data_IF_074562393673
#
_entry.id   IF_074562393673
#
_cell.length_a   1.000
_cell.length_b   1.000
_cell.length_c   1.000
_cell.angle_alpha   90.00
_cell.angle_beta   90.00
_cell.angle_gamma   90.00
#
_symmetry.space_group_name_H-M   'P 1'
#
loop_
_entity.id
_entity.type
_entity.pdbx_description
1 polymer ?
#
# COMPACT_ATOMS: atom_id res chain seq x y z
N UNK A 1 9.89 -15.48 6.21
CA UNK A 1 9.20 -15.11 5.34
C UNK A 1 8.12 -14.23 6.59
N UNK A 2 7.03 -13.38 6.61
CA UNK A 2 6.98 -12.56 7.43
C UNK A 2 5.64 -12.79 7.41
N UNK A 3 4.36 -14.02 8.25
CA UNK A 3 3.18 -14.84 7.89
C UNK A 3 2.09 -13.31 7.42
N UNK A 4 2.25 -12.49 7.96
CA UNK A 4 1.00 -11.31 7.56
C UNK A 4 0.99 -10.98 6.75
N UNK A 5 2.06 -10.81 5.80
CA UNK A 5 1.97 -10.50 4.17
C UNK A 5 1.48 -11.23 3.39
N UNK A 6 1.13 -12.66 3.61
CA UNK A 6 0.42 -14.00 3.31
C UNK A 6 -1.05 -13.82 3.49
N UNK A 7 -1.32 -13.38 4.76
CA UNK A 7 -2.76 -13.12 5.28
C UNK A 7 -3.16 -11.85 4.46
N UNK A 8 -2.09 -11.04 4.16
CA UNK A 8 -3.05 -9.67 3.20
C UNK A 8 -3.49 -10.14 1.79
N UNK A 9 -2.55 -10.84 1.38
CA UNK A 9 -3.05 -12.04 0.14
C UNK A 9 -4.49 -12.41 0.38
N UNK A 10 -4.21 -13.23 1.04
CA UNK A 10 -5.38 -14.45 1.13
C UNK A 10 -6.35 -13.45 1.84
N UNK A 11 -6.33 -12.65 2.36
CA UNK A 11 -7.75 -11.85 3.25
C UNK A 11 -8.40 -11.16 1.69
N UNK A 12 -7.39 -10.48 1.06
CA UNK A 12 -8.40 -9.64 -0.34
C UNK A 12 -8.72 -10.46 -1.32
N UNK A 13 -8.04 -12.11 -1.75
CA UNK A 13 -8.86 -12.75 -2.63
C UNK A 13 -10.35 -13.21 -1.22
N UNK A 14 -10.34 -13.73 -0.35
CA UNK A 14 -10.97 -14.06 0.31
C UNK A 14 -12.69 -12.96 0.69
N UNK A 15 -12.16 -11.69 0.71
CA UNK A 15 -12.86 -10.58 0.44
C UNK A 15 -13.85 -10.25 -0.62
N UNK A 16 -12.91 -10.73 -1.49
CA UNK A 16 -13.26 -11.07 -3.01
C UNK A 16 -14.33 -11.58 -3.31
N UNK A 17 -14.35 -13.12 -2.63
CA UNK A 17 -14.98 -14.26 -3.04
C UNK A 17 -16.37 -13.73 -2.08
N UNK A 18 -16.42 -13.62 -1.08
CA UNK A 18 -17.28 -13.76 0.06
C UNK A 18 -18.11 -12.72 -0.68
N UNK A 19 -17.83 -11.08 -0.95
CA UNK A 19 -18.42 -10.18 -0.85
C UNK A 19 -19.25 -9.81 -2.08
N UNK A 20 -18.94 -10.79 -3.76
CA UNK A 20 -19.03 -11.14 -4.66
C UNK A 20 -20.28 -11.48 -4.82
N UNK A 21 -20.32 -12.85 -3.93
CA UNK A 21 -21.34 -13.84 -3.86
C UNK A 21 -22.40 -13.18 -3.10
N UNK A 22 -22.22 -12.05 -1.96
CA UNK A 22 -23.43 -11.41 -0.84
C UNK A 22 -23.74 -10.63 -1.93
N UNK A 23 -23.23 -9.78 -2.98
CA UNK A 23 -23.14 -8.58 -3.60
C UNK A 23 -24.91 -8.00 -3.50
N UNK A 24 -26.34 -8.99 -4.02
CA UNK A 24 -27.52 -8.83 -4.00
C UNK A 24 -27.57 -8.51 -2.52
N UNK A 25 -26.91 -9.06 -1.44
CA UNK A 25 -27.78 -8.82 -0.28
C UNK A 25 -27.27 -7.47 0.22
N UNK A 26 -26.05 -6.58 -0.44
CA UNK A 26 -25.53 -5.63 0.43
C UNK A 26 -26.12 -4.69 0.53
N UNK A 27 -27.49 -4.59 0.57
CA UNK A 27 -28.20 -3.44 0.92
C UNK A 27 -28.45 -3.38 2.52
N UNK A 28 -28.46 -4.58 3.22
CA UNK A 28 -28.83 -5.12 4.30
C UNK A 28 -27.55 -5.41 5.05
N UNK A 29 -27.25 -4.00 5.76
CA UNK A 29 -26.26 -3.85 6.27
C UNK A 29 -25.63 -5.08 7.01
N UNK A 30 -26.25 -6.00 7.69
CA UNK A 30 -25.89 -7.20 8.29
C UNK A 30 -25.29 -8.65 7.49
N UNK A 31 -25.68 -8.28 6.17
CA UNK A 31 -25.23 -9.26 5.20
C UNK A 31 -24.03 -8.76 4.72
N UNK A 32 -23.19 -7.42 4.85
CA UNK A 32 -22.05 -6.46 4.54
C UNK A 32 -21.14 -7.24 5.24
N UNK A 33 -21.64 -6.89 6.53
CA UNK A 33 -20.26 -6.86 7.66
C UNK A 33 -20.65 -8.18 8.18
N UNK A 34 -21.33 -9.15 8.54
CA UNK A 34 -21.05 -10.41 9.13
C UNK A 34 -20.59 -11.30 8.61
N UNK A 35 -19.66 -10.89 6.87
CA UNK A 35 -19.53 -12.26 6.45
C UNK A 35 -18.07 -11.59 6.19
N UNK A 36 -17.42 -10.40 6.57
CA UNK A 36 -16.43 -9.86 5.95
C UNK A 36 -15.60 -9.59 7.96
N UNK A 37 -15.94 -8.98 8.75
CA UNK A 37 -15.62 -8.63 9.75
C UNK A 37 -15.24 -9.44 11.05
N UNK A 38 -15.45 -10.72 10.81
CA UNK A 38 -15.24 -11.25 11.88
C UNK A 38 -13.41 -12.24 11.40
N UNK A 39 -14.19 -12.53 9.73
CA UNK A 39 -12.43 -12.88 9.45
C UNK A 39 -12.00 -12.19 9.34
N UNK A 40 -11.66 -10.60 8.82
CA UNK A 40 -10.95 -9.82 8.85
C UNK A 40 -10.65 -8.99 10.19
N UNK A 41 -11.73 -9.55 10.94
CA UNK A 41 -11.26 -8.65 12.57
C UNK A 41 -10.44 -9.58 12.96
N UNK A 42 -10.42 -11.21 12.79
CA UNK A 42 -9.47 -12.21 13.49
C UNK A 42 -8.39 -12.10 12.88
N UNK A 43 -8.20 -12.24 11.47
CA UNK A 43 -7.08 -11.66 10.93
C UNK A 43 -6.33 -10.47 11.22
N UNK A 44 -6.84 -9.34 11.78
CA UNK A 44 -6.06 -8.36 12.26
C UNK A 44 -6.01 -8.99 13.26
N UNK A 45 -6.45 -9.39 14.56
CA UNK A 45 -6.19 -9.19 15.61
C UNK A 45 -5.25 -10.12 15.80
N UNK A 46 -4.58 -11.37 15.30
CA UNK A 46 -3.60 -12.41 15.02
C UNK A 46 -2.96 -11.70 14.68
N UNK A 47 -2.27 -10.16 13.84
CA UNK A 47 -1.43 -9.07 13.91
C UNK A 47 -0.83 -8.47 14.87
N UNK A 48 -2.31 -7.91 15.42
CA UNK A 48 -2.34 -6.33 16.61
C UNK A 48 -1.48 -7.69 17.94
N UNK A 49 -1.73 -9.30 18.06
CA UNK A 49 -1.11 -9.81 18.69
C UNK A 49 0.32 -9.78 18.87
N UNK A 50 1.10 -9.98 17.36
CA UNK A 50 2.25 -9.69 16.97
C UNK A 50 2.69 -8.26 17.22
N UNK A 51 2.24 -7.47 17.93
CA UNK A 51 2.36 -6.04 18.05
C UNK A 51 2.83 -5.41 16.71
N UNK A 52 2.24 -5.64 15.57
CA UNK A 52 2.10 -4.91 14.60
C UNK A 52 1.07 -4.18 14.06
N UNK A 53 1.38 -2.56 14.51
CA UNK A 53 0.17 -1.86 14.42
C UNK A 53 0.46 -0.85 12.71
N UNK A 54 1.51 -1.60 12.60
CA UNK A 54 1.02 -1.07 10.50
C UNK A 54 0.86 -1.62 9.63
N UNK A 55 1.05 -3.09 10.33
CA UNK A 55 0.58 -3.79 8.91
C UNK A 55 -1.23 -3.70 9.68
N UNK A 56 -1.45 -3.71 10.91
CA UNK A 56 -2.76 -4.25 11.11
C UNK A 56 -3.70 -2.86 10.28
N UNK A 57 -3.33 -1.96 10.54
CA UNK A 57 -3.72 -0.32 9.77
C UNK A 57 -3.55 -0.73 8.24
N UNK A 58 -2.97 -1.22 7.46
CA UNK A 58 -2.88 -1.41 6.39
C UNK A 58 -3.97 -2.44 6.06
N UNK A 59 -4.04 -3.60 6.56
CA UNK A 59 -5.20 -4.22 6.59
C UNK A 59 -6.95 -4.08 6.72
N UNK A 60 -6.78 -2.97 7.62
CA UNK A 60 -7.58 -2.11 8.03
C UNK A 60 -8.20 -1.21 6.30
N UNK A 61 -7.22 -0.93 5.75
CA UNK A 61 -7.05 -0.10 4.37
C UNK A 61 -7.82 -1.15 3.31
N UNK A 62 -6.83 -2.73 3.60
CA UNK A 62 -7.30 -3.26 2.45
C UNK A 62 -8.62 -3.80 2.42
N UNK A 63 -9.86 -3.91 3.76
CA UNK A 63 -10.89 -4.40 4.00
C UNK A 63 -11.88 -3.04 3.72
N UNK A 64 -11.79 -2.05 3.82
CA UNK A 64 -12.24 -0.67 3.74
C UNK A 64 -12.10 -0.75 1.73
N UNK A 65 -11.21 -0.76 1.51
CA UNK A 65 -10.94 -0.77 -0.46
C UNK A 65 -11.74 -1.41 -0.64
N UNK A 66 -12.26 -2.83 -0.42
CA UNK A 66 -12.94 -4.10 -0.22
C UNK A 66 -14.69 -4.03 -0.65
N UNK A 67 -14.60 -2.93 0.67
CA UNK A 67 -16.01 -3.07 1.33
C UNK A 67 -16.59 -1.94 0.60
N UNK A 68 -15.87 -0.85 -0.05
CA UNK A 68 -16.58 0.65 -0.59
C UNK A 68 -16.55 -0.36 -1.90
N UNK A 69 -15.84 -0.97 -3.00
CA UNK A 69 -16.00 -0.71 -3.99
C UNK A 69 -17.37 -2.01 -3.70
N UNK A 70 -17.55 -2.81 -2.66
CA UNK A 70 -18.16 -3.66 -3.19
C UNK A 70 -19.83 -2.96 -2.75
N UNK A 71 -20.05 -1.55 -2.78
CA UNK A 71 -21.38 -0.95 -2.54
C UNK A 71 -21.55 -0.45 -1.02
N UNK A 72 -20.72 -1.04 -0.11
CA UNK A 72 -21.49 -0.85 1.65
C UNK A 72 -21.17 0.36 1.89
N UNK A 73 -22.82 0.69 2.61
CA UNK A 73 -22.76 2.37 3.16
C UNK A 73 -21.91 2.61 4.04
N UNK A 74 -21.55 4.31 3.41
CA UNK A 74 -20.50 5.36 3.86
C UNK A 74 -20.92 5.06 5.44
N UNK A 75 -22.31 5.10 5.83
CA UNK A 75 -22.83 4.97 7.72
C UNK A 75 -21.83 3.98 8.00
N UNK A 76 -21.21 2.62 7.88
CA UNK A 76 -20.68 1.68 8.29
C UNK A 76 -18.99 2.74 8.65
N UNK A 77 -18.22 2.81 7.49
CA UNK A 77 -17.49 3.64 7.70
C UNK A 77 -17.18 4.25 8.41
N UNK A 78 -18.01 5.56 8.84
CA UNK A 78 -18.18 6.34 10.21
C UNK A 78 -18.12 5.46 11.40
N UNK A 79 -18.87 4.16 11.18
CA UNK A 79 -19.26 3.69 12.73
C UNK A 79 -17.86 2.80 12.96
N UNK A 80 -16.94 2.54 11.83
CA UNK A 80 -15.37 1.96 12.02
C UNK A 80 -14.42 2.86 12.20
N UNK A 81 -14.40 3.90 11.65
CA UNK A 81 -13.50 5.03 12.25
C UNK A 81 -13.44 5.42 13.62
N UNK A 82 -14.91 5.74 14.05
CA UNK A 82 -15.38 6.04 15.23
C UNK A 82 -14.53 4.81 16.12
N UNK A 83 -14.68 3.50 16.04
CA UNK A 83 -14.34 1.88 16.82
C UNK A 83 -12.74 2.25 16.66
N UNK A 84 -11.93 2.62 15.54
CA UNK A 84 -10.33 2.72 15.06
C UNK A 84 -10.25 3.32 16.23
N UNK A 85 -11.13 5.01 16.08
CA UNK A 85 -10.37 6.19 16.72
C UNK A 85 -10.50 5.99 18.20
N UNK A 86 -11.41 5.28 18.70
CA UNK A 86 -11.78 4.78 20.55
C UNK A 86 -10.69 3.44 20.59
N UNK A 87 -10.59 2.68 19.95
CA UNK A 87 -9.57 1.29 20.30
C UNK A 87 -7.80 1.82 20.03
N UNK A 88 -7.38 2.94 18.90
CA UNK A 88 -6.02 3.93 19.30
C UNK A 88 -6.10 4.41 20.40
N UNK A 89 -6.82 5.59 20.92
CA UNK A 89 -6.99 6.33 22.15
C UNK A 89 -6.49 5.49 23.48
N UNK A 90 -7.79 3.95 23.57
CA UNK A 90 -7.35 3.18 24.46
C UNK A 90 -5.92 2.40 24.41
N UNK A 91 -5.76 2.11 23.33
CA UNK A 91 -4.39 1.28 22.81
C UNK A 91 -3.08 2.25 23.29
N UNK A 92 -3.44 3.74 23.27
CA UNK A 92 -2.38 4.68 23.51
C UNK A 92 -2.36 5.02 25.13
N UNK A 93 -3.56 5.09 25.90
CA UNK A 93 -3.49 5.15 27.14
C UNK A 93 -2.53 4.42 28.02
N UNK A 94 -2.64 3.21 27.64
CA UNK A 94 -1.79 2.16 28.17
C UNK A 94 -0.66 2.06 27.78
N UNK A 95 0.07 2.89 27.27
CA UNK A 95 1.46 2.66 26.58
C UNK A 95 2.17 4.33 26.69
N UNK A 96 3.16 4.33 27.98
CA UNK A 96 4.11 5.62 27.93
C UNK A 96 4.58 6.02 26.25
N UNK A 97 5.46 5.13 25.40
CA UNK A 97 5.83 5.30 24.61
C UNK A 97 5.02 5.67 23.52
N UNK A 98 4.04 5.49 23.71
CA UNK A 98 2.68 5.28 22.33
C UNK A 98 2.17 6.91 22.63
N UNK A 99 2.20 7.39 23.66
CA UNK A 99 1.28 8.23 23.88
C UNK A 99 2.41 9.71 23.85
N UNK A 100 3.56 9.55 24.43
CA UNK A 100 4.96 10.47 23.82
C UNK A 100 5.14 10.24 22.63
N UNK A 101 5.20 9.69 21.44
CA UNK A 101 5.45 9.54 20.16
C UNK A 101 4.09 10.49 19.56
N UNK A 102 2.96 10.18 19.88
CA UNK A 102 1.48 11.16 19.82
C UNK A 102 1.62 12.98 20.30
N UNK A 103 1.85 12.61 21.10
CA UNK A 103 2.00 13.92 21.77
C UNK A 103 3.58 14.69 21.20
N UNK A 104 4.31 14.38 20.90
CA UNK A 104 5.60 14.73 20.48
C UNK A 104 4.98 15.18 18.90
N UNK A 105 4.84 14.74 18.49
CA UNK A 105 3.86 14.89 16.86
C UNK A 105 2.73 16.27 16.86
N UNK A 106 2.13 16.22 17.80
CA UNK A 106 1.08 17.20 17.89
C UNK A 106 1.62 18.02 18.22
N UNK A 107 2.43 18.82 19.26
CA UNK A 107 3.18 19.53 20.08
C UNK A 107 4.22 19.98 18.67
N UNK A 108 4.85 19.20 18.21
CA UNK A 108 6.12 19.94 17.65
C UNK A 108 7.79 20.15 18.32
N UNK A 109 7.26 19.74 19.48
CA UNK A 109 8.62 20.02 20.29
C UNK A 109 8.74 18.26 20.83
N UNK A 110 9.85 18.07 20.78
CA UNK A 110 10.41 17.12 21.07
C UNK A 110 12.13 17.03 21.29
N UNK A 111 12.04 15.85 22.04
CA UNK A 111 13.42 15.46 22.08
C UNK A 111 14.17 14.78 20.58
N UNK A 112 15.19 16.07 20.06
CA UNK A 112 16.16 15.76 19.12
C UNK A 112 17.02 14.80 18.76
N UNK A 113 17.38 13.77 20.13
CA UNK A 113 18.06 12.72 20.03
C UNK A 113 17.20 11.33 20.45
N UNK A 114 16.21 11.82 20.56
CA UNK A 114 15.73 10.34 20.74
C UNK A 114 13.99 10.33 19.99
N UNK A 115 13.15 10.93 20.44
CA UNK A 115 11.56 10.96 20.06
C UNK A 115 11.41 11.69 18.87
N UNK A 116 12.15 12.36 18.15
CA UNK A 116 12.38 12.80 16.90
C UNK A 116 12.98 12.54 16.01
N UNK A 117 14.10 12.14 16.15
CA UNK A 117 15.22 11.86 16.02
C UNK A 117 14.76 11.09 14.25
N UNK A 118 14.37 10.48 14.37
CA UNK A 118 13.67 9.51 13.13
C UNK A 118 13.26 10.47 11.93
N UNK A 119 12.14 10.95 12.40
CA UNK A 119 11.40 12.15 11.56
C UNK A 119 12.22 13.22 11.16
N UNK A 120 13.16 14.09 12.08
CA UNK A 120 13.85 14.69 11.80
C UNK A 120 15.51 14.60 10.98
N UNK A 121 15.87 13.27 11.04
CA UNK A 121 16.77 12.48 9.87
C UNK A 121 16.51 12.38 8.71
N UNK A 122 14.80 11.83 8.65
CA UNK A 122 14.44 11.73 7.27
C UNK A 122 13.96 12.73 6.57
N UNK A 123 13.52 14.19 7.39
CA UNK A 123 13.36 15.36 6.62
C UNK A 123 14.66 15.77 6.76
N UNK A 124 15.80 16.02 7.05
CA UNK A 124 16.96 16.03 6.41
C UNK A 124 17.70 15.75 5.48
N UNK A 125 17.34 14.55 5.47
CA UNK A 125 17.83 13.61 3.95
C UNK A 125 17.09 13.97 2.75
N UNK A 126 15.54 14.23 3.10
CA UNK A 126 15.03 14.85 2.01
C UNK A 126 15.65 16.62 1.46
N UNK A 127 15.88 17.37 2.86
CA UNK A 127 16.62 18.59 2.67
C UNK A 127 17.94 18.48 1.95
N UNK A 128 18.58 17.84 2.17
CA UNK A 128 20.17 17.24 1.71
C UNK A 128 20.27 16.94 0.11
N UNK A 129 19.17 16.26 -0.46
CA UNK A 129 18.83 15.92 -1.66
C UNK A 129 18.79 16.88 -2.83
N UNK A 130 18.24 18.44 -2.52
CA UNK A 130 18.08 19.18 -3.86
C UNK A 130 17.28 18.64 -4.63
N UNK A 131 17.85 19.44 -5.83
CA UNK A 131 16.81 19.00 -6.93
C UNK A 131 17.23 17.77 -7.43
N UNK A 132 18.40 18.03 -7.78
CA UNK A 132 18.65 16.22 -8.82
C UNK A 132 19.87 15.27 -7.51
N UNK A 133 19.76 15.30 -6.41
CA UNK A 133 20.29 14.35 -5.69
C UNK A 133 22.00 14.26 -5.53
N UNK A 134 22.02 13.38 -4.53
CA UNK A 134 23.89 13.61 -4.51
C UNK A 134 24.49 12.56 -5.41
N UNK A 135 23.49 11.43 -5.65
CA UNK A 135 23.80 10.34 -6.86
C UNK A 135 23.94 9.22 -5.47
N UNK A 136 23.52 8.11 -6.18
CA UNK A 136 23.18 6.94 -5.98
C UNK A 136 23.97 6.15 -4.75
N UNK A 137 23.56 5.37 -3.94
CA UNK A 137 24.77 4.78 -3.17
C UNK A 137 25.57 6.42 -1.95
N UNK A 138 25.64 8.00 -2.43
CA UNK A 138 26.12 8.82 -1.97
C UNK A 138 25.43 9.57 -0.48
N UNK A 139 24.16 8.47 -0.35
CA UNK A 139 23.39 8.77 1.08
C UNK A 139 24.32 8.62 2.02
N UNK A 140 24.21 9.77 3.08
CA UNK A 140 25.23 9.79 4.42
C UNK A 140 23.89 9.73 5.49
N UNK A 141 23.07 10.01 5.30
CA UNK A 141 21.95 9.45 6.32
C UNK A 141 22.10 7.75 6.31
N UNK A 142 21.83 6.91 5.44
CA UNK A 142 22.07 5.54 5.18
C UNK A 142 23.50 4.93 5.84
N UNK A 143 24.15 5.80 6.02
CA UNK A 143 25.46 5.18 7.21
C UNK A 143 25.39 4.55 8.41
N UNK A 144 24.65 5.46 9.18
CA UNK A 144 24.44 5.42 10.82
C UNK A 144 23.76 6.18 11.20
N UNK A 145 22.94 7.06 10.39
CA UNK A 145 22.35 8.17 10.67
C UNK A 145 20.82 8.14 11.00
N UNK A 146 20.20 7.22 10.13
CA UNK A 146 18.69 7.27 9.90
C UNK A 146 18.42 5.67 10.38
N UNK A 147 18.30 5.13 11.45
CA UNK A 147 17.19 3.79 12.04
C UNK A 147 16.89 3.51 11.06
N UNK A 148 16.54 2.04 10.74
CA UNK A 148 15.51 1.59 9.45
C UNK A 148 15.16 2.25 8.39
N UNK A 149 16.68 3.19 7.87
CA UNK A 149 16.54 3.74 6.67
C UNK A 149 16.71 3.00 5.46
N UNK A 150 16.57 1.57 5.41
CA UNK A 150 16.30 0.44 4.18
C UNK A 150 14.82 0.38 4.26
N UNK A 151 13.85 0.56 5.33
CA UNK A 151 13.08 -0.08 5.40
C UNK A 151 11.77 1.14 5.58
N UNK A 152 11.19 1.40 6.60
CA UNK A 152 10.48 2.70 6.85
C UNK A 152 10.81 3.86 6.25
N UNK A 153 12.09 4.37 6.05
CA UNK A 153 12.51 5.40 5.59
C UNK A 153 13.48 5.46 4.63
N UNK A 154 13.00 4.36 3.81
CA UNK A 154 13.93 4.41 2.35
C UNK A 154 13.09 5.69 1.43
N UNK A 155 12.50 6.54 1.71
CA UNK A 155 12.04 7.18 0.71
C UNK A 155 12.91 8.84 0.82
N UNK A 156 13.28 8.99 2.14
CA UNK A 156 14.32 9.32 2.60
C UNK A 156 15.57 9.73 1.87
N UNK A 157 16.12 8.46 1.77
CA UNK A 157 17.08 7.96 1.44
C UNK A 157 16.72 8.70 0.02
N UNK A 158 15.92 7.82 -0.44
CA UNK A 158 16.07 7.96 -1.95
C UNK A 158 15.69 9.37 -2.47
N UNK A 159 15.28 10.27 -1.43
CA UNK A 159 15.22 11.74 -1.55
C UNK A 159 16.41 12.69 -1.43
N UNK A 160 17.60 12.20 -0.83
CA UNK A 160 18.87 12.34 -0.64
C UNK A 160 19.66 11.81 -1.57
N UNK A 161 19.77 10.83 -2.18
CA UNK A 161 20.10 10.65 -3.67
C UNK A 161 19.92 10.93 -4.54
N UNK A 162 18.68 10.80 -5.13
CA UNK A 162 17.98 11.08 -6.03
C UNK A 162 17.36 12.76 -6.60
N UNK A 163 17.51 13.00 -5.10
CA UNK A 163 16.53 14.44 -5.15
C UNK A 163 15.43 14.72 -5.75
N UNK A 164 14.41 15.81 -5.78
CA UNK A 164 13.08 16.10 -6.13
C UNK A 164 12.52 15.43 -7.27
N UNK A 165 13.23 15.07 -7.87
CA UNK A 165 13.03 14.96 -9.11
C UNK A 165 12.51 13.14 -9.26
N UNK A 166 13.77 12.76 -8.20
CA UNK A 166 13.61 11.10 -8.09
C UNK A 166 12.49 10.58 -7.05
N UNK A 167 12.10 11.84 -6.09
CA UNK A 167 10.55 11.31 -5.31
C UNK A 167 9.69 11.89 -5.94
N UNK A 168 9.41 12.89 -6.84
CA UNK A 168 8.95 13.29 -7.74
C UNK A 168 8.18 11.51 -8.62
N UNK A 169 9.28 11.17 -9.20
CA UNK A 169 9.04 10.29 -10.03
C UNK A 169 8.28 9.03 -9.77
N UNK A 170 8.74 8.74 -8.21
CA UNK A 170 8.27 7.73 -7.46
C UNK A 170 6.53 7.90 -7.56
N UNK A 171 6.43 9.15 -7.08
CA UNK A 171 4.88 9.50 -6.86
C UNK A 171 4.24 9.57 -7.77
N UNK A 172 4.73 9.40 -9.14
CA UNK A 172 4.02 9.44 -10.86
C UNK A 172 3.85 8.12 -10.85
N UNK A 173 4.67 7.27 -10.50
CA UNK A 173 5.05 5.76 -10.69
C UNK A 173 4.08 5.27 -9.90
N UNK A 174 3.64 5.90 -8.88
CA UNK A 174 2.00 5.34 -7.60
C UNK A 174 1.15 5.42 -8.59
N UNK A 175 1.19 6.78 -8.92
CA UNK A 175 -0.02 7.50 -9.45
C UNK A 175 -0.78 6.72 -10.11
N UNK A 176 0.32 6.26 -11.49
CA UNK A 176 0.14 5.13 -12.74
C UNK A 176 -0.22 4.20 -12.05
N UNK A 177 0.28 3.33 -11.08
CA UNK A 177 -0.25 2.43 -11.18
C UNK A 177 -2.02 2.32 -9.98
N UNK A 178 -2.08 3.43 -9.38
CA UNK A 178 -3.51 3.40 -9.15
C UNK A 178 -4.08 3.70 -10.20
N UNK A 179 -4.14 4.94 -11.12
CA UNK A 179 -4.93 4.48 -12.23
C UNK A 179 -5.11 3.29 -12.95
N UNK A 180 -3.80 2.44 -13.12
CA UNK A 180 -4.41 1.03 -13.91
C UNK A 180 -4.85 0.02 -12.78
N UNK A 181 -5.07 0.34 -11.86
CA UNK A 181 -5.89 -0.70 -11.17
C UNK A 181 -7.38 -0.08 -10.79
N UNK A 182 -7.20 1.33 -10.69
CA UNK A 182 -8.56 2.07 -10.63
C UNK A 182 -9.29 1.61 -12.66
N UNK A 183 -9.17 1.47 -13.55
CA UNK A 183 -8.98 1.29 -14.51
C UNK A 183 -9.51 -0.05 -14.65
N UNK A 184 -9.17 -1.37 -13.98
CA UNK A 184 -9.36 -2.23 -14.14
C UNK A 184 -11.17 -2.69 -13.37
N UNK A 185 -11.08 -1.84 -12.32
CA UNK A 185 -12.05 -1.97 -11.29
C UNK A 185 -13.19 -1.69 -11.94
N UNK A 186 -12.94 -0.60 -12.64
CA UNK A 186 -14.07 0.67 -13.51
C UNK A 186 -14.69 -0.64 -14.56
N UNK A 187 -13.86 -1.45 -15.57
CA UNK A 187 -14.17 -1.57 -16.89
C UNK A 187 -14.45 -3.17 -16.60
N UNK A 188 -13.82 -3.80 -15.73
CA UNK A 188 -13.83 -5.49 -15.65
C UNK A 188 -15.96 -5.45 -15.61
N UNK A 189 -16.20 -6.63 -15.69
CA UNK A 189 -17.87 -7.16 -15.50
C UNK A 189 -17.77 -7.73 -14.08
N UNK A 190 -16.96 -8.70 -13.80
CA UNK A 190 -16.99 -9.54 -12.44
C UNK A 190 -16.51 -8.83 -11.28
N UNK A 191 -17.69 -8.82 -9.94
CA UNK A 191 -17.39 -8.24 -9.05
C UNK A 191 -16.79 -8.79 -8.21
N UNK A 192 -16.19 -9.99 -8.46
CA UNK A 192 -15.00 -11.05 -7.89
C UNK A 192 -13.85 -9.97 -7.90
N UNK A 193 -13.02 -9.69 -9.24
CA UNK A 193 -11.99 -8.98 -10.00
C UNK A 193 -12.46 -7.42 -9.25
N UNK A 194 -13.77 -6.57 -9.13
CA UNK A 194 -13.12 -5.46 -9.02
C UNK A 194 -12.96 -5.20 -7.34
N UNK A 195 -13.91 -6.19 -6.40
CA UNK A 195 -13.38 -6.33 -5.37
C UNK A 195 -11.87 -6.34 -5.13
N UNK A 196 -11.34 -7.77 -5.46
CA UNK A 196 -10.32 -7.85 -4.96
C UNK A 196 -8.87 -7.00 -5.43
N UNK A 197 -9.29 -6.36 -7.01
CA UNK A 197 -8.51 -5.47 -7.18
C UNK A 197 -8.43 -4.08 -6.18
N UNK A 198 -9.66 -3.84 -5.64
CA UNK A 198 -9.73 -2.96 -4.53
C UNK A 198 -9.03 -3.06 -3.45
N UNK A 199 -8.91 -4.47 -2.73
CA UNK A 199 -8.28 -4.61 -1.60
C UNK A 199 -6.75 -4.03 -2.06
N UNK A 200 -6.60 -5.19 -3.46
CA UNK A 200 -4.91 -5.01 -3.70
C UNK A 200 -4.71 -3.55 -3.66
N UNK A 201 -5.43 -2.85 -4.34
CA UNK A 201 -4.93 -1.21 -4.75
C UNK A 201 -5.24 -0.43 -3.18
N UNK A 202 -6.06 -0.33 -2.28
CA UNK A 202 -5.97 0.24 -0.94
C UNK A 202 -4.76 -0.14 -0.33
N UNK A 203 -4.80 -1.92 -0.20
CA UNK A 203 -3.46 -2.23 0.40
C UNK A 203 -1.67 -1.51 -0.35
N UNK A 204 -1.43 -1.24 -1.70
CA UNK A 204 -0.26 -0.96 -2.23
C UNK A 204 -0.74 0.32 -1.85
N UNK A 205 -1.37 1.18 -2.69
CA UNK A 205 -1.35 2.53 -2.61
C UNK A 205 -1.21 3.28 -1.40
N UNK A 206 -2.37 2.84 -0.11
CA UNK A 206 -2.35 3.38 0.49
C UNK A 206 -1.29 2.90 2.36
N UNK A 207 -0.64 1.92 1.50
CA UNK A 207 0.78 1.48 2.12
C UNK A 207 1.83 2.75 2.02
N UNK A 208 1.78 3.08 0.81
CA UNK A 208 2.91 3.88 0.13
C UNK A 208 2.40 5.17 0.19
N UNK A 209 1.29 5.52 0.36
CA UNK A 209 0.71 7.14 0.65
C UNK A 209 1.14 7.27 2.29
N UNK A 210 0.80 6.10 3.53
CA UNK A 210 0.89 6.12 4.73
C UNK A 210 2.89 6.04 5.00
N UNK A 211 3.79 5.48 4.00
CA UNK A 211 5.20 5.46 4.08
C UNK A 211 5.49 6.98 4.03
N UNK A 212 5.17 7.80 2.46
CA UNK A 212 5.23 8.71 2.06
C UNK A 212 4.94 10.09 3.21
N UNK A 213 3.96 9.81 3.91
CA UNK A 213 3.74 10.53 4.51
C UNK A 213 4.20 11.19 6.10
N UNK A 214 4.68 9.67 6.55
CA UNK A 214 5.37 9.33 7.66
C UNK A 214 6.78 10.17 7.36
N UNK A 215 7.32 9.85 6.85
CA UNK A 215 8.78 10.77 6.04
C UNK A 215 8.91 12.19 5.92
N UNK A 216 7.35 12.85 5.37
CA UNK A 216 7.64 14.30 5.23
C UNK A 216 7.04 14.56 6.16
N UNK A 217 6.54 14.16 7.40
CA UNK A 217 6.42 14.69 8.60
C UNK A 217 4.51 14.57 8.81
N UNK A 218 3.85 14.59 7.30
CA UNK A 218 2.06 14.48 8.09
C UNK A 218 1.57 13.42 8.14
N UNK A 219 2.35 12.12 9.18
CA UNK A 219 1.48 11.16 10.06
C UNK A 219 2.80 11.00 10.63
N UNK A 220 2.55 10.26 12.53
CA UNK A 220 3.35 10.00 13.35
C UNK A 220 4.15 8.55 12.52
N UNK A 221 5.80 8.25 13.32
CA UNK A 221 5.72 6.90 12.42
C UNK A 221 5.71 5.80 13.19
N UNK A 222 4.78 4.96 12.05
CA UNK A 222 4.18 3.93 12.20
C UNK A 222 4.39 2.62 11.73
N UNK A 223 5.88 2.41 11.24
CA UNK A 223 6.51 1.52 10.74
C UNK A 223 5.84 0.56 9.67
N UNK A 224 5.88 1.53 8.91
CA UNK A 224 5.33 0.36 7.12
C UNK A 224 6.23 0.88 5.96
N UNK A 225 6.66 -0.26 5.41
CA UNK A 225 7.35 -0.24 4.65
C UNK A 225 7.07 0.23 3.65
N UNK A 226 7.68 1.00 2.31
CA UNK A 226 7.30 1.36 1.33
C UNK A 226 7.14 0.21 0.40
N UNK A 227 6.10 -0.09 -0.14
CA UNK A 227 5.93 -1.33 -1.08
C UNK A 227 6.53 -1.11 -2.24
N UNK A 228 7.20 -2.37 -2.92
CA UNK A 228 8.19 -2.35 -3.71
C UNK A 228 9.40 -1.89 -4.09
N UNK A 229 10.13 -0.97 -3.06
CA UNK A 229 11.37 -0.12 -2.81
C UNK A 229 12.04 -0.66 -1.74
N UNK A 230 11.15 -0.70 -0.47
CA UNK A 230 12.03 -0.90 0.73
C UNK A 230 12.10 -2.15 0.87
N UNK A 231 13.31 -2.41 1.21
CA UNK A 231 14.14 -3.97 1.58
C UNK A 231 13.49 -5.47 2.52
N UNK A 232 12.60 -5.06 1.97
CA UNK A 232 11.58 -6.60 2.53
C UNK A 232 11.52 -7.64 1.84
N UNK A 233 12.18 -8.51 1.70
CA UNK A 233 12.05 -9.38 0.96
C UNK A 233 10.83 -10.46 0.81
N UNK A 234 10.03 -11.04 1.95
CA UNK A 234 9.32 -11.40 2.18
C UNK A 234 7.62 -10.44 1.63
N UNK A 235 7.46 -9.29 2.01
CA UNK A 235 6.68 -8.06 1.50
C UNK A 235 6.70 -7.70 0.17
N UNK A 236 7.71 -7.97 -0.30
CA UNK A 236 8.01 -7.54 -1.93
C UNK A 236 7.89 -8.78 -2.87
N UNK A 237 7.78 -10.44 -2.46
CA UNK A 237 7.75 -10.91 -2.87
C UNK A 237 5.99 -11.17 -2.95
N UNK A 238 5.62 -10.93 -1.67
CA UNK A 238 3.97 -10.73 -1.83
C UNK A 238 3.10 -9.99 -2.61
N UNK A 239 3.80 -8.59 -2.53
CA UNK A 239 3.11 -7.26 -3.68
C UNK A 239 3.50 -7.67 -4.89
N UNK A 240 3.97 -8.47 -4.96
CA UNK A 240 4.61 -8.99 -6.84
C UNK A 240 3.43 -9.74 -7.39
N UNK A 241 3.41 -11.15 -6.01
CA UNK A 241 2.06 -11.81 -6.19
C UNK A 241 0.96 -11.17 -6.17
N UNK A 242 0.67 -9.90 -5.27
CA UNK A 242 -0.75 -9.76 -5.57
C UNK A 242 -0.86 -8.55 -6.91
N UNK A 243 0.18 -8.19 -7.48
CA UNK A 243 0.42 -7.65 -8.60
C UNK A 243 0.05 -8.83 -9.95
N UNK A 244 0.45 -9.71 -9.85
CA UNK A 244 -0.12 -10.84 -10.59
C UNK A 244 -1.12 -11.05 -10.54
N UNK A 245 -1.78 -11.08 -9.43
CA UNK A 245 -3.07 -11.18 -10.01
C UNK A 245 -4.09 -10.17 -9.98
N UNK A 246 -3.80 -9.39 -10.35
CA UNK A 246 -4.45 -7.86 -10.68
C UNK A 246 -3.76 -7.92 -11.97
N UNK A 247 -2.87 -8.25 -12.86
CA UNK A 247 -2.31 -8.26 -13.89
C UNK A 247 -2.63 -9.28 -14.75
N UNK A 248 -3.10 -10.63 -14.04
CA UNK A 248 -3.95 -11.63 -14.81
C UNK A 248 -5.41 -11.00 -14.90
N UNK A 249 -6.34 -10.45 -13.90
CA UNK A 249 -7.23 -9.85 -14.04
C UNK A 249 -7.55 -8.81 -14.92
N UNK A 250 -6.53 -8.13 -15.36
CA UNK A 250 -6.55 -7.04 -16.67
C UNK A 250 -6.04 -7.32 -17.60
N UNK A 251 -5.78 -8.40 -17.65
CA UNK A 251 -5.88 -9.50 -19.18
C UNK A 251 -7.13 -10.03 -19.70
N UNK A 252 -7.88 -10.21 -18.63
CA UNK A 252 -9.47 -10.91 -18.79
C UNK A 252 -10.53 -9.48 -18.84
N UNK A 253 -9.93 -8.49 -18.84
CA UNK A 253 -11.17 -7.65 -19.18
C UNK A 253 -11.07 -7.41 -20.34
N UNK A 254 -13.13 -6.84 -21.23
CA UNK A 254 -13.87 -7.03 -22.30
C UNK A 254 -12.76 -6.30 -23.19
N UNK A 255 -12.46 -6.37 -24.37
CA UNK A 255 -11.56 -6.19 -25.31
C UNK A 255 -10.13 -6.56 -25.13
N UNK A 256 -9.61 -6.36 -24.21
CA UNK A 256 -7.55 -7.10 -24.13
C UNK A 256 -7.86 -8.31 -24.55
N UNK A 257 -8.41 -9.83 -24.31
CA UNK A 257 -8.39 -10.54 -25.41
C UNK A 257 -7.60 -10.33 -26.63
N UNK A 258 -8.62 -9.45 -27.41
CA UNK A 258 -8.57 -9.18 -28.71
C UNK A 258 -7.43 -8.66 -28.91
N UNK A 259 -7.15 -7.05 -28.20
CA UNK A 259 -6.21 -5.80 -28.17
C UNK A 259 -4.76 -7.30 -27.97
N UNK A 260 -4.68 -7.68 -26.96
CA UNK A 260 -3.51 -8.76 -27.18
C UNK A 260 -2.90 -9.55 -28.34
N UNK A 261 -4.11 -10.61 -29.04
CA UNK A 261 -4.17 -11.32 -30.13
C UNK A 261 -3.77 -10.71 -31.61
N UNK A 262 -4.62 -9.02 -31.70
CA UNK A 262 -3.65 -7.85 -32.28
C UNK A 262 -2.59 -7.58 -32.27
N UNK A 263 -1.72 -7.13 -31.38
CA UNK A 263 -0.36 -7.14 -30.94
C UNK A 263 0.15 -8.41 -31.66
N UNK A 264 -0.14 -9.26 -31.03
CA UNK A 264 0.85 -10.75 -31.57
C UNK A 264 1.25 -10.62 -32.93
N UNK A 265 -0.04 -10.70 -33.86
CA UNK A 265 -0.06 -10.28 -35.43
C UNK A 265 0.93 -9.09 -36.11
N UNK A 266 1.08 -7.76 -35.20
CA UNK A 266 1.85 -7.16 -35.83
C UNK A 266 3.36 -7.36 -35.06
N UNK A 267 3.69 -7.65 -34.24
CA UNK A 267 4.69 -8.38 -33.71
C UNK A 267 5.29 -9.64 -34.83
N UNK A 268 4.75 -10.11 -35.04
CA UNK A 268 4.88 -11.73 -35.84
C UNK A 268 4.85 -10.75 -37.47
N UNK A 269 4.37 -10.11 -37.56
CA UNK A 269 4.19 -9.30 -38.75
C UNK A 269 6.19 -8.81 -39.19
N UNK A 270 5.94 -7.49 -37.89
CA UNK A 270 7.63 -7.00 -37.97
C UNK A 270 8.56 -7.79 -38.15
N UNK A 271 8.43 -8.65 -37.29
CA UNK A 271 9.62 -10.03 -37.31
C UNK A 271 9.73 -10.68 -38.68
N UNK A 272 8.57 -10.88 -39.36
CA UNK A 272 8.89 -11.36 -40.70
C UNK A 272 9.26 -10.41 -41.52
N UNK A 273 9.42 -9.08 -41.63
CA UNK A 273 10.07 -8.15 -42.36
C UNK A 273 11.43 -7.77 -42.29
N UNK A 274 11.88 -8.16 -40.51
CA UNK A 274 13.29 -8.54 -40.69
C UNK A 274 13.54 -9.43 -40.73
N UNK A 275 12.93 -10.77 -40.97
CA UNK A 275 13.82 -12.06 -41.43
C UNK A 275 13.85 -12.43 -42.26
N UNK A 276 13.89 -11.10 -43.48
CA UNK A 276 14.26 -10.89 -45.35
C UNK A 276 14.97 -10.73 -45.84
N UNK A 277 16.54 -10.43 -45.16
CA UNK A 277 17.46 -9.65 -45.28
C UNK A 277 18.36 -11.34 -45.73
N UNK A 278 18.77 -11.43 -46.91
CA UNK A 278 19.67 -12.27 -47.91
C UNK A 278 20.18 -13.45 -47.25
N UNK A 279 20.51 -13.91 -47.95
CA UNK A 279 20.33 -14.13 -49.69
C UNK A 279 21.96 -13.77 -49.84
#
# INVERSE_FOLDING_TARGET
>A
AQPSEAVKLALALWLGVVLARKLPLLHEWQHAVVPAVPVAGLAIGTVLLGHDLGTAMVMVLLVAGAMFVAGVPLRIFGAAAVLAGVGVAFLTIGSDNRMTRISSWLSGSCDVTNECYQTLHGGWGLATGGFGGLGLGESREKWSYLPAAHNDFIFAILGEELGLVGTLLVLVLFALLAAAMIRVIRRHEDPFVKITTAAICTWIIGQALINIAVVIGLAPVIGVPLPLVSAGGSALIMTMAALGVVISFARSEPGAPEALAARAGVVRRSLAVIGRTRG
#
